data_IF_124912397030
#
_entry.id   IF_124912397030
#
_cell.length_a   1.000
_cell.length_b   1.000
_cell.length_c   1.000
_cell.angle_alpha   90.00
_cell.angle_beta   90.00
_cell.angle_gamma   90.00
#
_symmetry.space_group_name_H-M   'P 1'
#
loop_
_entity.id
_entity.type
_entity.pdbx_description
1 polymer ?
#
# COMPACT_ATOMS: atom_id res chain seq x y z
N UNK A 1 -10.41 -10.58 -9.41
CA UNK A 1 -10.58 -9.96 -7.72
C UNK A 1 -8.91 -10.49 -7.83
N UNK A 2 -8.07 -9.24 -8.02
CA UNK A 2 -6.51 -9.38 -8.22
C UNK A 2 -5.94 -10.13 -6.82
N UNK A 3 -5.03 -10.68 -6.84
CA UNK A 3 -4.43 -11.28 -5.66
C UNK A 3 -3.61 -10.18 -4.98
N UNK A 4 -3.83 -9.77 -3.99
CA UNK A 4 -2.89 -9.10 -2.86
C UNK A 4 -1.57 -9.64 -2.91
N UNK A 5 -0.42 -8.47 -3.29
CA UNK A 5 0.99 -8.82 -3.04
C UNK A 5 1.43 -8.74 -1.71
N UNK A 6 1.68 -9.95 -1.39
CA UNK A 6 2.75 -10.42 0.12
C UNK A 6 3.87 -9.79 -0.19
N UNK A 7 4.70 -8.39 0.47
CA UNK A 7 6.07 -8.26 0.70
C UNK A 7 6.23 -8.18 1.82
N UNK A 8 6.77 -8.85 2.98
CA UNK A 8 7.01 -8.78 4.23
C UNK A 8 5.63 -8.61 4.93
N UNK A 9 5.92 -8.10 6.20
CA UNK A 9 4.59 -8.58 7.05
C UNK A 9 3.69 -7.35 6.61
N UNK A 10 3.64 -6.11 5.88
CA UNK A 10 2.41 -5.50 5.07
C UNK A 10 2.03 -6.18 4.59
N UNK A 11 0.53 -6.21 4.26
CA UNK A 11 -0.68 -6.90 3.18
C UNK A 11 -0.98 -5.56 2.02
N UNK A 12 -1.05 -5.60 0.97
CA UNK A 12 -1.60 -4.64 0.21
C UNK A 12 -2.44 -5.77 -0.96
N UNK A 13 -3.61 -4.80 -0.81
CA UNK A 13 -4.63 -5.17 -1.77
C UNK A 13 -5.13 -3.73 -2.61
N UNK A 14 -5.40 -4.04 -3.91
CA UNK A 14 -5.73 -3.39 -4.86
C UNK A 14 -6.93 -4.11 -5.51
N UNK A 15 -7.51 -2.57 -6.06
CA UNK A 15 -9.02 -3.06 -6.40
C UNK A 15 -9.29 -2.18 -7.96
N UNK A 16 -8.76 -3.29 -9.15
CA UNK A 16 -8.79 -2.79 -10.67
C UNK A 16 -10.04 -3.35 -11.27
N UNK A 17 -10.47 -1.64 -11.82
CA UNK A 17 -11.83 -1.74 -12.97
C UNK A 17 -10.93 -1.41 -14.30
N UNK A 18 -11.20 -1.94 -15.36
CA UNK A 18 -11.13 -1.69 -16.09
C UNK A 18 -9.65 -1.09 -16.70
N UNK A 19 -8.76 -1.95 -16.18
CA UNK A 19 -7.23 -1.99 -16.16
C UNK A 19 -6.97 -0.32 -15.77
N UNK A 20 -7.39 0.34 -14.68
CA UNK A 20 -7.36 1.18 -13.60
C UNK A 20 -7.39 0.98 -12.03
N UNK A 21 -6.67 1.24 -11.28
CA UNK A 21 -6.75 0.85 -9.84
C UNK A 21 -7.85 1.59 -9.46
N UNK A 22 -8.71 1.41 -8.92
CA UNK A 22 -9.99 2.41 -8.26
C UNK A 22 -9.99 2.11 -6.83
N UNK A 23 -9.22 1.22 -5.77
CA UNK A 23 -8.85 1.36 -4.50
C UNK A 23 -7.70 0.46 -4.06
N UNK A 24 -6.79 0.77 -2.72
CA UNK A 24 -5.88 0.15 -2.42
C UNK A 24 -6.37 0.13 -1.23
N UNK A 25 -6.30 -0.75 -0.31
CA UNK A 25 -6.56 -0.80 1.22
C UNK A 25 -4.71 -1.80 1.61
N UNK A 26 -4.99 -1.79 3.04
CA UNK A 26 -3.84 -2.38 4.11
C UNK A 26 -4.36 -3.20 4.84
N UNK A 27 -5.26 -4.43 4.53
CA UNK A 27 -5.97 -4.96 5.92
C UNK A 27 -5.10 -5.56 6.91
N UNK A 28 -3.42 -6.02 6.63
CA UNK A 28 -2.49 -6.30 7.33
C UNK A 28 -1.51 -5.13 7.41
N UNK A 29 -0.38 -5.25 8.75
CA UNK A 29 0.43 -4.28 8.59
C UNK A 29 1.00 -5.07 10.14
N UNK A 30 2.44 -5.10 9.69
CA UNK A 30 3.11 -5.25 11.20
C UNK A 30 2.80 -4.22 12.04
N UNK A 31 2.77 -4.35 13.94
CA UNK A 31 2.35 -3.45 14.73
C UNK A 31 3.72 -3.59 15.91
N UNK A 32 5.04 -3.43 15.41
CA UNK A 32 6.32 -3.84 16.10
C UNK A 32 6.20 -2.72 17.02
N UNK A 33 5.23 -1.25 17.09
CA UNK A 33 5.49 -0.53 18.10
C UNK A 33 3.94 0.35 18.23
N UNK A 34 3.47 1.04 19.76
CA UNK A 34 2.28 1.40 19.08
C UNK A 34 2.38 3.05 18.92
N UNK A 35 3.64 3.63 18.85
CA UNK A 35 3.61 5.08 18.25
C UNK A 35 3.91 5.01 16.64
N UNK A 36 4.28 4.19 16.06
CA UNK A 36 4.80 3.58 14.90
C UNK A 36 3.13 2.98 14.30
N UNK A 37 2.34 1.94 14.80
CA UNK A 37 0.82 1.78 14.87
C UNK A 37 -0.15 2.68 14.35
N UNK A 38 0.23 3.98 15.04
CA UNK A 38 -0.68 5.23 15.20
C UNK A 38 -0.29 6.09 14.02
N UNK A 39 0.95 6.51 13.78
CA UNK A 39 1.51 6.91 12.74
C UNK A 39 1.61 6.10 11.22
N UNK A 40 1.67 4.78 10.87
CA UNK A 40 1.06 3.87 10.20
C UNK A 40 -0.25 4.00 10.00
N UNK A 41 -1.58 4.17 10.73
CA UNK A 41 -2.96 3.75 10.58
C UNK A 41 -3.16 5.63 10.22
N UNK A 42 -2.60 6.41 10.44
CA UNK A 42 -2.89 7.87 9.72
C UNK A 42 -2.45 7.91 8.17
N UNK A 43 -1.05 7.25 8.07
CA UNK A 43 -0.22 7.43 6.59
C UNK A 43 -0.73 6.08 5.96
N UNK A 44 -1.53 5.43 5.82
CA UNK A 44 -2.18 4.49 5.24
C UNK A 44 -3.19 5.21 4.15
N UNK A 45 -3.84 5.74 4.79
CA UNK A 45 -5.11 6.08 3.98
C UNK A 45 -4.43 7.10 2.72
N UNK A 46 -3.55 8.04 3.50
CA UNK A 46 -2.67 8.87 2.80
C UNK A 46 -2.53 8.21 1.56
N UNK A 47 -1.24 6.82 2.16
CA UNK A 47 -0.54 6.20 0.75
C UNK A 47 -1.36 5.36 -0.10
N UNK A 48 -2.86 5.01 0.09
CA UNK A 48 -3.53 4.64 -0.78
C UNK A 48 -4.62 5.61 -1.92
N UNK A 49 -4.45 6.55 -1.11
CA UNK A 49 -5.27 7.86 -2.22
C UNK A 49 -3.95 8.65 -3.12
N UNK A 50 -2.64 8.35 -2.37
CA UNK A 50 -1.70 8.77 -3.36
C UNK A 50 -1.32 7.51 -4.67
N UNK A 51 -1.48 5.90 -4.33
CA UNK A 51 -1.82 4.93 -5.29
C UNK A 51 -2.35 5.19 -5.90
N UNK A 52 -4.14 5.53 -5.68
CA UNK A 52 -5.07 5.68 -6.72
C UNK A 52 -4.69 6.62 -7.55
N UNK A 53 -4.18 7.85 -7.02
CA UNK A 53 -3.82 9.17 -7.98
C UNK A 53 -2.53 8.55 -9.24
N UNK A 54 -1.44 8.43 -8.83
CA UNK A 54 -0.40 7.66 -9.29
C UNK A 54 -0.50 6.93 -10.31
N UNK A 55 -1.48 5.60 -10.11
CA UNK A 55 -1.65 4.45 -11.05
C UNK A 55 -0.47 3.48 -10.48
N UNK A 56 0.31 3.99 -9.93
CA UNK A 56 1.88 3.06 -9.26
C UNK A 56 2.26 3.45 -8.17
N UNK A 57 2.92 2.27 -7.70
CA UNK A 57 3.97 2.16 -6.75
C UNK A 57 4.78 3.20 -6.10
N UNK A 58 5.04 4.31 -7.57
CA UNK A 58 6.02 5.73 -7.15
C UNK A 58 5.60 6.78 -6.71
N UNK A 59 5.34 6.85 -5.19
CA UNK A 59 4.28 7.52 -4.08
C UNK A 59 5.06 8.17 -3.16
N UNK A 60 4.95 9.19 -2.85
CA UNK A 60 5.38 9.29 -1.31
C UNK A 60 5.35 8.98 -0.53
N UNK A 61 6.55 9.08 0.25
CA UNK A 61 6.98 7.80 1.93
C UNK A 61 6.25 9.17 2.98
N UNK A 62 5.24 9.11 3.60
CA UNK A 62 4.84 9.51 4.75
C UNK A 62 6.25 9.85 5.78
N UNK A 63 6.19 11.09 6.49
CA UNK A 63 7.21 11.35 7.65
C UNK A 63 6.54 11.00 8.78
N UNK A 64 7.85 10.03 9.33
CA UNK A 64 7.44 9.34 10.55
C UNK A 64 7.27 7.84 10.23
N UNK A 65 6.43 7.00 8.77
CA UNK A 65 6.21 5.91 8.67
C UNK A 65 6.84 5.39 7.37
N UNK A 66 8.17 5.43 7.89
CA UNK A 66 9.37 5.65 7.01
C UNK A 66 9.41 3.97 5.96
N UNK A 67 9.62 2.95 7.58
CA UNK A 67 9.17 1.55 7.23
C UNK A 67 7.78 0.76 6.44
N UNK A 68 6.83 1.83 6.99
CA UNK A 68 5.52 1.24 6.21
C UNK A 68 5.37 2.01 4.84
N UNK A 69 5.70 3.20 4.85
CA UNK A 69 5.69 3.54 3.22
C UNK A 69 6.50 2.82 2.22
N UNK A 70 7.53 1.65 2.95
CA UNK A 70 8.59 1.41 2.30
C UNK A 70 7.94 -0.32 1.82
N UNK A 71 7.48 -0.90 2.90
CA UNK A 71 6.57 -1.86 2.65
C UNK A 71 5.42 -2.15 1.73
N UNK A 72 4.64 -0.52 1.92
CA UNK A 72 3.57 -0.62 1.34
C UNK A 72 3.71 -0.38 -0.37
N UNK A 73 5.25 0.64 -0.87
CA UNK A 73 5.36 0.48 -1.97
C UNK A 73 5.67 -0.98 -3.09
N UNK A 74 6.77 -1.91 -2.00
CA UNK A 74 7.33 -3.11 -2.20
C UNK A 74 5.53 -3.86 -2.64
N UNK A 75 4.95 -4.05 -1.38
CA UNK A 75 3.51 -4.83 -1.75
C UNK A 75 2.49 -4.16 -3.01
N UNK A 76 1.79 -2.87 -2.92
CA UNK A 76 1.82 -2.32 -3.76
C UNK A 76 2.52 -2.51 -5.65
N UNK A 77 3.64 -2.57 -5.67
CA UNK A 77 4.40 -2.66 -7.41
C UNK A 77 3.87 -3.83 -7.46
N UNK A 78 4.33 -4.85 -6.40
CA UNK A 78 4.16 -6.54 -6.72
C UNK A 78 2.49 -6.75 -7.10
N UNK A 79 1.20 -6.24 -6.10
CA UNK A 79 0.39 -5.98 -6.48
C UNK A 79 -0.28 -5.61 -7.68
N UNK A 80 0.19 -4.77 -8.25
CA UNK A 80 -0.08 -4.02 -9.70
C UNK A 80 0.33 -4.59 -10.81
N UNK A 81 1.98 -5.41 -10.90
CA UNK A 81 2.44 -6.62 -11.23
C UNK A 81 1.49 -7.54 -11.74
N UNK A 82 1.03 -8.18 -10.87
CA UNK A 82 0.16 -9.51 -10.60
C UNK A 82 -1.33 -8.71 -10.92
N UNK A 83 -1.40 -7.95 -10.99
CA UNK A 83 -2.80 -7.59 -11.94
C UNK A 83 -2.75 -7.24 -13.39
N UNK A 84 -1.34 -7.14 -13.66
CA UNK A 84 -0.85 -6.98 -15.54
C UNK A 84 -1.44 -5.65 -15.80
N UNK A 85 -0.87 -4.92 -14.93
CA UNK A 85 -0.72 -3.34 -14.90
C UNK A 85 0.60 -2.92 -15.24
#
# INVERSE_FOLDING_TARGET
>A
MARAGVYGSVQVQIRVKNGVITAVAVPTYPSTDPRSVELSAAAIPALCQEAVAAQSASIASVSGASFTSRAFMASLQAAITAAGL
#
